data_IF_385030744347
#
_entry.id   IF_385030744347
#
_cell.length_a   1.000
_cell.length_b   1.000
_cell.length_c   1.000
_cell.angle_alpha   90.00
_cell.angle_beta   90.00
_cell.angle_gamma   90.00
#
_symmetry.space_group_name_H-M   'P 1'
#
loop_
_entity.id
_entity.type
_entity.pdbx_description
1 polymer ?
#
# COMPACT_ATOMS: atom_id res chain seq x y z
N UNK A 1 5.08 15.81 2.47
CA UNK A 1 4.40 14.55 2.84
C UNK A 1 3.62 13.81 1.37
N UNK A 2 4.37 14.07 0.33
CA UNK A 2 3.97 13.71 -0.93
C UNK A 2 3.20 12.65 -1.15
N UNK A 3 4.06 11.80 -0.71
CA UNK A 3 3.76 9.92 -0.63
C UNK A 3 1.79 9.67 -0.39
N UNK A 4 1.34 10.57 0.90
CA UNK A 4 0.30 10.66 1.43
C UNK A 4 -0.72 11.38 0.09
N UNK A 5 -0.39 12.26 -0.66
CA UNK A 5 -0.87 12.91 -0.94
C UNK A 5 -1.73 12.27 -2.13
N UNK A 6 -0.58 11.21 -2.99
CA UNK A 6 -0.93 10.23 -4.00
C UNK A 6 -1.65 9.06 -3.60
N UNK A 7 -1.90 8.64 -2.62
CA UNK A 7 -2.56 7.72 -2.55
C UNK A 7 -4.01 8.12 -1.68
N UNK A 8 -4.01 9.49 -1.37
CA UNK A 8 -5.49 9.92 -1.18
C UNK A 8 -5.44 11.73 -1.64
N UNK A 9 -5.91 11.58 -2.73
CA UNK A 9 -5.43 13.01 -3.43
C UNK A 9 -6.69 13.96 -3.14
N UNK A 10 -7.92 13.61 -2.85
CA UNK A 10 -8.81 14.07 -2.23
C UNK A 10 -8.69 14.86 -0.86
N UNK A 11 -7.57 14.51 0.23
CA UNK A 11 -7.31 14.68 1.44
C UNK A 11 -6.79 16.39 1.29
N UNK A 12 -7.25 16.51 2.36
CA UNK A 12 -7.44 18.37 2.95
C UNK A 12 -6.43 18.17 4.06
N UNK A 13 -6.72 16.92 4.59
CA UNK A 13 -5.73 17.13 5.86
C UNK A 13 -5.28 15.63 6.68
N UNK A 14 -4.48 15.39 7.15
CA UNK A 14 -4.31 13.94 7.62
C UNK A 14 -3.94 14.54 8.94
N UNK A 15 -4.77 13.33 9.67
CA UNK A 15 -4.44 13.34 10.93
C UNK A 15 -3.76 11.98 12.02
N UNK A 16 -2.92 12.11 12.82
CA UNK A 16 -1.95 11.30 12.99
C UNK A 16 -2.77 10.40 13.84
N UNK A 17 -3.15 9.24 13.64
CA UNK A 17 -3.57 7.73 14.56
C UNK A 17 -2.46 7.07 15.75
N UNK A 18 -1.11 7.44 14.82
CA UNK A 18 -0.33 6.06 15.80
C UNK A 18 0.86 7.21 16.17
N UNK A 19 1.69 6.83 17.27
CA UNK A 19 2.61 7.74 17.57
C UNK A 19 3.53 6.73 17.25
N UNK A 20 3.61 5.26 17.55
CA UNK A 20 4.83 4.46 17.07
C UNK A 20 4.38 3.39 16.00
N UNK A 21 5.58 2.81 15.42
CA UNK A 21 5.23 2.21 14.92
C UNK A 21 5.31 0.40 15.15
N UNK A 22 4.64 -0.25 14.70
CA UNK A 22 4.25 -1.21 14.82
C UNK A 22 4.85 -2.49 14.02
N UNK A 23 5.03 -4.04 14.42
CA UNK A 23 5.27 -4.95 13.11
C UNK A 23 3.83 -5.60 13.51
N UNK A 24 3.42 -6.06 11.82
CA UNK A 24 2.54 -6.64 11.59
C UNK A 24 2.50 -7.59 10.47
N UNK A 25 2.17 -8.29 10.76
CA UNK A 25 2.56 -9.89 9.71
C UNK A 25 3.85 -9.66 9.01
N UNK A 26 5.38 -9.66 9.89
CA UNK A 26 6.55 -9.17 9.34
C UNK A 26 6.65 -8.40 8.38
N UNK A 27 5.75 -7.08 8.65
CA UNK A 27 5.94 -5.65 7.41
C UNK A 27 5.94 -4.84 8.88
N UNK A 28 6.59 -3.74 9.06
CA UNK A 28 6.33 -2.46 9.63
C UNK A 28 5.29 -1.66 9.32
N UNK A 29 4.50 -1.19 10.29
CA UNK A 29 3.59 -0.23 9.82
C UNK A 29 4.30 1.26 10.56
N UNK A 30 4.75 2.43 9.87
CA UNK A 30 5.61 2.98 10.17
C UNK A 30 4.66 4.49 11.17
N UNK A 31 3.30 3.73 9.91
CA UNK A 31 2.56 5.49 10.69
C UNK A 31 1.26 5.15 9.76
N UNK A 32 -0.01 5.30 10.58
CA UNK A 32 -1.27 5.50 10.34
C UNK A 32 -1.64 7.08 10.24
N UNK A 33 -2.77 7.29 9.47
CA UNK A 33 -2.69 8.69 9.42
C UNK A 33 -4.45 8.97 9.18
N UNK A 34 -5.58 9.17 9.59
CA UNK A 34 -6.85 9.28 9.06
C UNK A 34 -6.83 10.60 7.68
N UNK A 35 -7.06 10.14 6.25
CA UNK A 35 -7.46 11.37 5.66
C UNK A 35 -8.66 12.01 5.61
N UNK A 36 -8.62 13.33 5.72
CA UNK A 36 -10.26 13.79 5.44
C UNK A 36 -10.10 15.62 5.09
N UNK A 37 -11.46 15.26 4.52
CA UNK A 37 -11.34 16.99 3.92
C UNK A 37 -13.17 17.52 4.69
N UNK A 38 -12.38 18.75 5.60
CA UNK A 38 -13.67 18.83 6.48
C UNK A 38 -13.89 17.98 7.32
N UNK A 39 -15.12 17.71 7.93
CA UNK A 39 -15.27 16.61 8.85
C UNK A 39 -15.17 15.59 8.45
N UNK A 40 -15.57 15.74 7.13
CA UNK A 40 -15.44 14.24 6.55
C UNK A 40 -14.24 13.13 6.21
N UNK A 41 -14.23 12.03 6.70
CA UNK A 41 -13.16 11.21 6.76
C UNK A 41 -12.99 10.26 5.82
N UNK A 42 -12.30 10.77 4.56
CA UNK A 42 -11.78 9.90 3.18
C UNK A 42 -11.47 8.39 3.55
N UNK A 43 -10.64 8.37 4.35
CA UNK A 43 -10.08 6.98 4.44
C UNK A 43 -9.06 6.79 5.81
N UNK A 44 -7.58 5.99 5.32
CA UNK A 44 -6.62 6.03 6.32
C UNK A 44 -5.17 5.77 5.17
N UNK A 45 -4.32 6.78 5.18
CA UNK A 45 -3.57 6.43 4.65
C UNK A 45 -2.18 5.83 5.63
N UNK A 46 -1.04 4.66 4.67
CA UNK A 46 -0.40 4.31 5.88
C UNK A 46 1.18 4.34 5.38
N UNK A 47 1.82 4.30 6.18
CA UNK A 47 3.58 4.48 5.70
C UNK A 47 3.78 2.72 6.36
N UNK A 48 4.25 2.19 5.04
CA UNK A 48 4.86 0.70 5.65
C UNK A 48 5.91 0.46 5.30
N UNK A 49 6.84 -0.73 6.11
CA UNK A 49 8.22 -0.49 5.21
C UNK A 49 8.42 -2.54 5.52
N UNK A 50 8.34 -3.21 4.70
CA UNK A 50 8.85 -4.39 4.26
C UNK A 50 10.09 -4.55 4.14
N UNK A 51 10.79 -5.53 4.80
CA UNK A 51 12.42 -5.71 4.74
C UNK A 51 12.77 -7.09 3.72
N UNK A 52 11.80 -7.76 2.98
CA UNK A 52 12.01 -8.74 2.23
C UNK A 52 12.86 -8.29 0.76
N UNK A 53 12.51 -7.03 0.64
CA UNK A 53 12.65 -6.42 -0.65
C UNK A 53 14.62 -7.31 -0.85
N UNK A 54 14.29 -7.42 -2.01
CA UNK A 54 16.09 -8.20 -2.68
C UNK A 54 16.55 -7.18 -2.38
N UNK A 55 17.25 -5.65 -2.51
CA UNK A 55 17.93 -5.02 -2.19
C UNK A 55 17.71 -4.47 -0.65
N UNK A 56 16.55 -5.18 -0.06
CA UNK A 56 16.80 -4.07 1.75
C UNK A 56 14.93 -4.02 1.60
N UNK A 57 15.27 -2.93 2.76
CA UNK A 57 13.74 -2.70 3.06
C UNK A 57 13.20 -2.16 1.65
N UNK A 58 11.88 -1.44 1.86
CA UNK A 58 11.00 -0.88 0.82
C UNK A 58 9.79 -0.16 1.28
N UNK A 59 10.12 0.72 1.21
CA UNK A 59 9.00 1.65 2.07
C UNK A 59 8.18 2.52 1.11
N UNK A 60 6.84 2.34 1.56
CA UNK A 60 5.58 3.06 0.79
C UNK A 60 4.48 3.50 1.75
N UNK A 61 3.79 4.39 0.54
CA UNK A 61 3.08 4.89 1.10
C UNK A 61 0.99 4.25 0.48
N UNK A 62 0.57 3.50 1.55
CA UNK A 62 -0.76 3.29 0.66
C UNK A 62 -1.87 3.83 1.27
N UNK A 63 -3.63 4.01 0.81
CA UNK A 63 -4.45 4.34 0.76
C UNK A 63 -5.51 3.95 1.36
N UNK A 64 -6.37 3.69 1.86
CA UNK A 64 -7.36 2.50 1.68
C UNK A 64 -8.39 3.59 2.31
N UNK A 65 -9.72 3.31 1.59
CA UNK A 65 -10.86 3.84 1.94
C UNK A 65 -11.89 3.47 2.95
N UNK A 66 -12.91 3.91 3.35
CA UNK A 66 -13.55 3.53 4.50
C UNK A 66 -14.42 2.15 4.21
N UNK A 67 -14.68 1.74 3.09
CA UNK A 67 -14.84 0.18 2.63
C UNK A 67 -14.01 -0.81 2.37
N UNK A 68 -12.87 0.11 2.94
CA UNK A 68 -11.86 -1.35 2.55
C UNK A 68 -10.61 -1.34 1.14
N UNK A 69 -11.25 -0.09 0.19
CA UNK A 69 -10.60 -0.25 -0.96
C UNK A 69 -9.17 0.03 -1.27
N UNK A 70 -8.40 -0.56 -1.53
CA UNK A 70 -7.19 0.36 -1.73
C UNK A 70 -6.95 0.98 -3.08
N UNK A 71 -6.89 2.40 -2.55
CA UNK A 71 -7.16 3.78 -3.40
C UNK A 71 -5.66 4.04 -3.95
N UNK A 72 -5.04 3.43 -3.86
CA UNK A 72 -3.22 2.82 -4.73
C UNK A 72 -1.55 3.06 -3.70
N UNK A 73 -1.10 3.17 -4.16
CA UNK A 73 0.39 3.19 -3.27
C UNK A 73 1.33 4.23 -4.36
N UNK A 74 2.43 3.85 -3.44
CA UNK A 74 3.27 4.84 -3.66
C UNK A 74 4.68 4.67 -3.04
N UNK A 75 5.51 4.68 -3.94
CA UNK A 75 7.04 3.72 -3.37
C UNK A 75 7.33 4.50 -2.77
N UNK A 76 8.20 4.80 -1.22
CA UNK A 76 8.77 6.34 -1.14
C UNK A 76 10.59 5.90 -1.32
N UNK A 77 11.32 5.31 -0.80
CA UNK A 77 12.22 4.19 -0.69
C UNK A 77 12.63 2.82 -1.19
N UNK A 78 13.58 2.76 -1.86
CA UNK A 78 14.01 1.34 -2.00
C UNK A 78 15.29 1.28 -2.85
N UNK A 79 15.70 0.07 -2.64
CA UNK A 79 17.42 -0.46 -3.07
C UNK A 79 17.08 -1.38 -4.28
N UNK A 80 16.13 -1.31 -4.73
CA UNK A 80 16.10 -2.71 -5.96
C UNK A 80 17.24 -2.35 -6.85
N UNK A 81 17.51 -3.00 -7.71
CA UNK A 81 18.52 -3.17 -8.86
C UNK A 81 17.46 -2.50 -10.21
N UNK A 82 18.35 -1.92 -10.47
CA UNK A 82 17.74 -0.76 -11.49
C UNK A 82 17.72 -2.00 -13.06
N UNK A 83 16.08 -1.42 -13.58
CA UNK A 83 16.30 -2.11 -14.75
C UNK A 83 14.99 -3.28 -14.16
N UNK A 84 15.06 -3.75 -12.73
CA UNK A 84 14.63 -4.78 -12.62
C UNK A 84 13.39 -3.99 -10.75
N UNK A 85 13.86 -4.84 -9.63
CA UNK A 85 13.17 -3.89 -9.32
C UNK A 85 12.89 -3.20 -8.64
N UNK A 86 13.58 -2.17 -9.09
CA UNK A 86 13.44 -0.44 -9.15
C UNK A 86 12.19 0.01 -9.80
N UNK A 87 11.94 -1.04 -10.60
CA UNK A 87 10.92 -0.80 -11.13
C UNK A 87 9.15 -0.62 -10.37
N UNK A 88 9.25 -0.98 -9.14
CA UNK A 88 8.07 -0.77 -8.17
C UNK A 88 7.91 0.31 -7.98
N UNK A 89 8.77 1.44 -8.56
CA UNK A 89 8.50 2.83 -8.39
C UNK A 89 7.80 3.27 -9.51
N UNK A 90 7.60 2.51 -10.52
CA UNK A 90 6.92 3.24 -11.84
C UNK A 90 5.76 3.05 -12.09
N UNK A 91 4.65 4.01 -12.59
CA UNK A 91 4.11 4.10 -12.43
C UNK A 91 2.77 2.76 -13.21
N UNK A 92 3.90 2.69 -14.10
CA UNK A 92 3.21 0.57 -14.62
C UNK A 92 2.92 0.22 -13.83
N UNK A 93 3.51 0.26 -12.66
CA UNK A 93 3.45 -0.78 -11.80
C UNK A 93 2.61 -0.42 -10.46
N UNK A 94 2.66 0.60 -10.14
CA UNK A 94 2.02 1.12 -8.86
C UNK A 94 0.47 1.48 -9.43
N UNK A 95 0.49 2.00 -10.81
CA UNK A 95 -0.94 2.27 -10.96
C UNK A 95 -1.85 0.67 -11.01
N UNK A 96 -1.05 -0.24 -10.81
CA UNK A 96 -2.10 -1.73 -10.46
C UNK A 96 -3.29 -1.95 -9.70
N UNK A 97 -2.07 -1.33 -8.54
CA UNK A 97 -3.05 -1.14 -7.02
C UNK A 97 -4.11 -0.33 -6.75
N UNK A 98 -4.88 0.63 -7.75
CA UNK A 98 -5.69 1.73 -7.49
C UNK A 98 -6.86 1.22 -7.75
N UNK A 99 -8.05 1.04 -6.62
CA UNK A 99 -9.15 0.58 -6.87
C UNK A 99 -9.53 -1.06 -6.25
N UNK A 100 -8.25 -1.55 -5.99
CA UNK A 100 -8.51 -3.35 -5.59
C UNK A 100 -9.27 -3.04 -4.27
N UNK A 101 -10.44 -3.82 -4.31
CA UNK A 101 -11.55 -4.50 -3.51
C UNK A 101 -11.14 -5.70 -2.76
N UNK A 102 -11.95 -6.14 -2.05
CA UNK A 102 -11.46 -7.43 -1.22
C UNK A 102 -10.96 -7.96 -0.49
N UNK A 103 -10.11 -6.82 0.15
CA UNK A 103 -8.80 -6.88 0.78
C UNK A 103 -7.96 -7.97 1.09
N UNK A 104 -7.17 -8.05 0.03
CA UNK A 104 -6.21 -8.97 -0.53
C UNK A 104 -5.81 -8.79 -1.93
N UNK A 105 -4.37 -8.56 -1.95
CA UNK A 105 -3.66 -8.61 -3.42
C UNK A 105 -2.84 -9.61 -3.51
N UNK A 106 -3.50 -9.90 -4.85
CA UNK A 106 -2.15 -11.10 -5.18
C UNK A 106 -1.99 -10.53 -6.28
N UNK A 107 -0.03 -11.15 -6.77
CA UNK A 107 0.36 -10.95 -8.31
C UNK A 107 0.31 -12.38 -9.20
N UNK A 108 0.67 -12.05 -10.43
CA UNK A 108 0.33 -13.29 -11.88
C UNK A 108 2.08 -12.65 -12.29
N UNK A 109 2.39 -13.49 -12.76
CA UNK A 109 3.98 -13.37 -13.69
C UNK A 109 3.13 -12.70 -14.91
N UNK A 110 2.29 -12.15 -15.30
CA UNK A 110 1.37 -11.82 -16.51
C UNK A 110 0.28 -12.07 -16.99
N UNK A 111 -0.55 -11.00 -17.57
CA UNK A 111 -1.97 -11.85 -17.91
C UNK A 111 -3.14 -11.58 -16.31
N UNK A 112 -2.85 -10.42 -15.32
CA UNK A 112 -3.87 -10.32 -14.63
C UNK A 112 -5.00 -10.13 -15.24
N UNK A 113 -5.82 -10.96 -14.35
CA UNK A 113 -7.07 -10.80 -15.03
C UNK A 113 -8.54 -10.84 -13.84
N UNK A 114 -7.99 -11.13 -12.41
CA UNK A 114 -8.83 -11.01 -11.71
C UNK A 114 -8.81 -9.63 -10.92
N UNK A 115 -10.15 -8.99 -10.53
CA UNK A 115 -10.22 -7.53 -10.26
C UNK A 115 -8.61 -7.14 -8.73
N UNK A 116 -8.19 -8.35 -7.75
CA UNK A 116 -7.27 -8.21 -7.15
C UNK A 116 -5.95 -8.58 -7.79
N UNK A 117 -5.50 -9.22 -8.62
CA UNK A 117 -4.31 -9.09 -9.17
C UNK A 117 -3.92 -8.41 -10.23
N UNK A 118 -2.35 -8.07 -9.61
CA UNK A 118 -1.39 -7.55 -10.15
C UNK A 118 -0.44 -7.75 -11.20
N UNK A 119 -0.31 -7.52 -12.21
CA UNK A 119 1.49 -8.21 -12.20
C UNK A 119 2.73 -7.78 -11.97
N UNK A 120 3.73 -8.86 -11.99
CA UNK A 120 4.82 -8.93 -11.41
C UNK A 120 5.80 -8.73 -12.35
N UNK A 121 6.57 -7.72 -11.46
CA UNK A 121 7.77 -6.83 -12.28
C UNK A 121 8.36 -8.41 -13.15
N UNK A 122 8.80 -8.04 -13.99
CA UNK A 122 9.58 -9.00 -15.03
C UNK A 122 10.95 -9.30 -14.74
N UNK A 123 11.32 -10.65 -14.20
CA UNK A 123 12.56 -10.63 -13.65
C UNK A 123 12.84 -10.06 -11.99
N UNK A 124 11.89 -9.61 -11.22
CA UNK A 124 11.60 -8.99 -10.13
C UNK A 124 10.79 -9.54 -8.86
N UNK A 125 10.38 -10.90 -8.97
CA UNK A 125 9.26 -11.66 -8.11
C UNK A 125 9.55 -10.97 -6.41
N UNK A 126 10.72 -11.15 -6.22
CA UNK A 126 11.05 -10.83 -4.85
C UNK A 126 10.84 -9.25 -4.61
N UNK A 127 11.24 -8.64 -5.54
CA UNK A 127 10.32 -7.52 -4.91
C UNK A 127 9.09 -7.36 -5.26
N UNK A 128 8.44 -7.51 -6.03
CA UNK A 128 7.09 -7.58 -5.92
C UNK A 128 6.31 -7.97 -4.96
N UNK A 129 6.95 -9.48 -4.76
CA UNK A 129 6.44 -10.40 -3.58
C UNK A 129 6.39 -9.49 -2.08
N UNK A 130 7.74 -8.73 -2.24
CA UNK A 130 7.74 -7.89 -0.68
C UNK A 130 6.36 -6.31 -1.24
N UNK A 131 6.51 -5.95 -1.94
CA UNK A 131 5.31 -4.95 -2.14
C UNK A 131 4.23 -5.36 -1.87
N UNK A 132 4.03 -6.62 -2.12
CA UNK A 132 2.10 -7.32 -2.01
C UNK A 132 2.04 -7.20 -0.55
N UNK A 133 3.02 -7.83 -0.12
CA UNK A 133 3.41 -8.10 1.33
C UNK A 133 2.87 -7.30 2.04
N UNK A 134 3.42 -5.90 1.55
CA UNK A 134 3.62 -4.95 3.04
C UNK A 134 2.25 -4.21 2.70
N UNK A 135 1.23 -4.25 1.33
CA UNK A 135 0.01 -3.70 0.96
C UNK A 135 -1.04 -4.40 2.05
N UNK A 136 -0.79 -6.22 1.41
CA UNK A 136 -1.49 -7.35 2.59
C UNK A 136 -1.75 -6.64 3.85
N UNK A 137 -0.57 -6.78 4.34
CA UNK A 137 -0.68 -6.49 5.61
C UNK A 137 -1.04 -5.05 6.27
N UNK A 138 -1.05 -4.12 5.57
CA UNK A 138 -1.54 -2.58 5.66
C UNK A 138 -2.87 -3.00 5.36
N UNK A 139 -3.44 -3.47 4.59
CA UNK A 139 -5.27 -3.63 4.52
C UNK A 139 -5.84 -4.39 5.66
N UNK A 140 -4.96 -5.48 5.92
CA UNK A 140 -5.35 -6.51 7.17
C UNK A 140 -4.79 -5.62 8.72
N UNK A 141 -4.38 -4.94 8.61
CA UNK A 141 -4.36 -3.48 9.83
C UNK A 141 -4.92 -2.61 10.19
N UNK A 142 -5.38 -2.37 8.79
CA UNK A 142 -6.68 -1.43 8.90
C UNK A 142 -7.85 -1.91 9.43
N UNK A 143 -8.28 -2.91 8.66
CA UNK A 143 -9.37 -4.04 9.00
C UNK A 143 -9.94 -4.25 10.72
N UNK A 144 -8.34 -4.74 10.85
CA UNK A 144 -8.40 -5.34 12.03
C UNK A 144 -8.54 -4.29 13.04
N UNK A 145 -7.74 -3.28 13.07
CA UNK A 145 -8.05 -2.18 14.24
C UNK A 145 -8.50 -0.32 13.62
N UNK A 146 -9.30 -0.37 12.61
CA UNK A 146 -10.36 0.34 12.76
C UNK A 146 -11.86 0.37 11.88
N UNK A 147 -12.23 0.88 11.76
CA UNK A 147 -13.92 0.25 11.54
C UNK A 147 -13.76 0.83 9.99
N UNK A 148 -14.20 -0.60 8.86
CA UNK A 148 -14.46 -0.65 7.47
C UNK A 148 -15.72 -0.46 7.37
N UNK A 149 -16.45 0.06 6.70
CA UNK A 149 -18.05 -0.31 6.47
C UNK A 149 -17.92 -0.87 5.46
N UNK A 150 -18.86 -1.98 5.51
CA UNK A 150 -19.24 -3.45 4.82
C UNK A 150 -18.16 -4.64 5.87
N UNK A 151 -17.36 -4.33 6.20
CA UNK A 151 -17.08 -5.01 6.78
C UNK A 151 -18.09 -6.38 7.73
N UNK A 152 -17.92 -7.37 7.12
CA UNK A 152 -18.36 -8.61 8.04
C UNK A 152 -18.38 -9.22 9.06
#
# INVERSE_FOLDING_TARGET
MDALRVVMPDAESFESLTDKSVTYEGVRIEQVVAAKSGDKQLGWALTVTSSEGYGGDITGAMGVSPDGTLTGISVISQSETAGLGAKCTDDEFTSQFAGITGGVVSYVKGGATAQNEVDAISGATITTDAVVSAVNAGLAYVRECYSIEGRA
#
